data_IF_974463375209
#
_entry.id   IF_974463375209
#
_cell.length_a   1.000
_cell.length_b   1.000
_cell.length_c   1.000
_cell.angle_alpha   90.00
_cell.angle_beta   90.00
_cell.angle_gamma   90.00
#
_symmetry.space_group_name_H-M   'P 1'
#
loop_
_entity.id
_entity.type
_entity.pdbx_description
1 polymer ?
#
# COMPACT_ATOMS: atom_id res chain seq x y z
N UNK A 1 3.50 5.73 12.95
CA UNK A 1 2.73 4.66 13.48
C UNK A 1 4.05 3.33 13.34
N UNK A 2 3.76 2.48 14.11
CA UNK A 2 4.65 1.20 13.83
C UNK A 2 4.16 0.06 13.07
N UNK A 3 4.71 0.02 12.12
CA UNK A 3 4.22 -1.60 11.00
C UNK A 3 5.48 -2.57 11.42
N UNK A 4 5.05 -3.76 10.65
CA UNK A 4 5.60 -5.15 10.63
C UNK A 4 6.58 -4.75 9.52
N UNK A 5 8.20 -5.19 9.38
CA UNK A 5 8.61 -5.08 8.33
C UNK A 5 9.69 -6.52 8.55
N UNK A 6 9.04 -7.52 8.34
CA UNK A 6 9.68 -9.19 8.20
C UNK A 6 10.29 -9.13 9.69
N UNK A 7 10.94 -9.49 10.45
CA UNK A 7 11.73 -9.36 11.71
C UNK A 7 11.61 -8.30 12.20
N UNK A 8 11.94 -6.78 11.73
CA UNK A 8 11.93 -5.56 12.41
C UNK A 8 10.30 -4.82 12.24
N UNK A 9 10.45 -3.62 12.55
CA UNK A 9 9.92 -2.55 12.43
C UNK A 9 9.51 -1.49 11.95
N UNK A 10 9.35 -0.99 10.54
CA UNK A 10 9.54 0.32 10.16
C UNK A 10 7.78 1.54 10.98
N UNK A 11 8.11 2.61 9.93
CA UNK A 11 7.32 3.65 10.25
C UNK A 11 6.50 3.73 9.51
N UNK A 12 5.26 3.84 9.40
CA UNK A 12 4.03 4.53 8.57
C UNK A 12 3.31 5.81 9.26
N UNK A 13 3.15 7.03 8.33
CA UNK A 13 2.42 7.95 8.68
C UNK A 13 2.01 8.26 8.14
N UNK A 14 0.87 9.02 8.81
CA UNK A 14 -0.92 9.25 8.42
C UNK A 14 -0.42 11.06 8.49
N UNK A 15 -0.98 11.53 7.31
CA UNK A 15 -1.07 13.32 7.73
C UNK A 15 -2.68 13.69 6.43
N UNK A 16 -3.10 14.44 7.39
CA UNK A 16 -4.41 14.99 5.72
C UNK A 16 -5.22 13.76 5.50
N UNK A 17 -5.57 12.60 6.26
CA UNK A 17 -6.36 11.57 5.76
C UNK A 17 -5.49 10.77 4.51
N UNK A 18 -3.73 11.26 4.13
CA UNK A 18 -3.11 10.21 3.19
C UNK A 18 -2.44 9.14 4.57
N UNK A 19 -2.20 8.24 3.92
CA UNK A 19 -1.11 7.35 5.12
C UNK A 19 0.06 6.76 3.58
N UNK A 20 0.89 7.09 4.35
CA UNK A 20 2.23 6.47 3.49
C UNK A 20 2.85 5.13 4.39
N UNK A 21 3.11 3.98 3.76
CA UNK A 21 3.02 2.57 4.56
C UNK A 21 4.57 2.16 3.33
N UNK A 22 5.79 2.58 3.70
CA UNK A 22 6.47 2.13 2.48
C UNK A 22 7.26 0.59 3.43
N UNK A 23 7.76 -0.15 2.52
CA UNK A 23 8.34 -1.42 3.61
C UNK A 23 7.18 -2.00 4.78
N UNK A 24 6.88 -2.99 4.36
CA UNK A 24 5.58 -3.30 5.34
C UNK A 24 5.33 -5.01 5.16
N UNK A 25 4.60 -5.23 5.94
CA UNK A 25 4.46 -6.93 5.23
C UNK A 25 3.52 -6.93 6.37
N UNK A 26 2.38 -5.92 7.52
CA UNK A 26 1.55 -5.82 8.13
C UNK A 26 1.01 -4.70 9.35
N UNK A 27 -0.09 -4.58 9.22
CA UNK A 27 -0.47 -3.44 9.99
C UNK A 27 -1.24 -3.65 11.39
N UNK A 28 -1.13 -3.53 12.68
CA UNK A 28 -1.84 -3.92 14.05
C UNK A 28 -3.07 -3.68 13.80
N UNK A 29 -4.01 -4.14 13.87
CA UNK A 29 -5.32 -4.03 13.81
C UNK A 29 -5.73 -3.10 14.70
N UNK A 30 -5.59 -2.59 15.93
CA UNK A 30 -5.69 -1.80 16.83
C UNK A 30 -5.45 -0.50 16.09
N UNK A 31 -4.73 -0.25 14.64
CA UNK A 31 -4.63 0.92 13.88
C UNK A 31 -6.02 1.26 13.13
N UNK A 32 -6.67 -0.02 12.52
CA UNK A 32 -7.99 0.14 11.45
C UNK A 32 -8.52 1.14 11.47
N UNK A 33 -9.02 1.55 12.80
CA UNK A 33 -9.99 2.26 12.87
C UNK A 33 -9.25 3.77 12.51
N UNK A 34 -8.70 4.20 12.67
CA UNK A 34 -7.91 5.40 12.04
C UNK A 34 -7.43 5.42 10.50
N UNK A 35 -7.72 4.31 10.30
CA UNK A 35 -7.31 3.98 8.49
C UNK A 35 -8.21 3.90 7.71
N UNK A 36 -9.45 3.77 8.51
CA UNK A 36 -10.90 3.96 7.30
C UNK A 36 -10.98 5.07 6.96
N UNK A 37 -11.80 5.31 5.48
CA UNK A 37 -11.68 6.65 4.67
C UNK A 37 -10.89 7.36 4.75
N UNK A 38 -9.55 6.91 4.26
CA UNK A 38 -8.46 7.84 3.99
C UNK A 38 -8.57 8.42 2.79
N UNK A 39 -8.35 9.53 2.32
CA UNK A 39 -8.55 10.43 1.07
C UNK A 39 -7.35 9.43 0.47
N UNK A 40 -5.91 8.98 0.70
CA UNK A 40 -5.19 8.07 -0.26
C UNK A 40 -4.35 7.10 0.79
N UNK A 41 -4.49 5.85 0.36
CA UNK A 41 -3.86 4.89 0.93
C UNK A 41 -2.33 4.91 0.10
N UNK A 42 -1.07 5.18 0.49
CA UNK A 42 0.25 4.92 -0.30
C UNK A 42 0.66 3.69 0.84
N UNK A 43 0.67 2.94 -0.26
CA UNK A 43 0.97 0.35 0.38
C UNK A 43 1.96 0.02 -0.60
N UNK A 44 2.65 -0.31 0.27
CA UNK A 44 4.31 -1.59 0.19
C UNK A 44 3.73 -2.53 -0.44
N UNK A 45 4.20 -2.71 -1.85
CA UNK A 45 3.72 -3.80 -2.65
C UNK A 45 4.82 -4.28 -3.17
N UNK A 46 5.70 -5.26 -3.41
CA UNK A 46 6.74 -5.42 -3.61
C UNK A 46 7.01 -6.46 -4.51
N UNK A 47 5.69 -7.57 -4.87
CA UNK A 47 5.26 -8.70 -6.00
C UNK A 47 4.50 -9.26 -6.07
N UNK A 48 4.29 -9.86 -7.00
CA UNK A 48 2.86 -10.75 -7.13
C UNK A 48 3.17 -12.68 -5.47
N UNK A 49 4.31 -12.82 -5.51
CA UNK A 49 4.16 -13.72 -4.36
C UNK A 49 4.40 -13.22 -3.72
N UNK A 50 4.36 -14.27 -2.17
CA UNK A 50 4.68 -13.88 -1.17
C UNK A 50 5.96 -13.44 -0.43
N UNK A 51 6.35 -12.21 0.06
CA UNK A 51 7.15 -12.28 1.08
C UNK A 51 7.77 -11.95 2.00
N UNK A 52 8.57 -12.44 3.08
CA UNK A 52 8.72 -12.28 4.32
C UNK A 52 8.56 -10.97 4.95
N UNK A 53 8.64 -10.16 4.21
CA UNK A 53 9.30 -8.67 5.02
C UNK A 53 8.54 -7.78 4.08
N UNK A 54 7.58 -7.86 3.13
CA UNK A 54 6.42 -6.93 2.14
C UNK A 54 5.62 -7.38 2.00
N UNK A 55 4.37 -6.77 1.67
CA UNK A 55 3.47 -7.26 0.85
C UNK A 55 3.24 -7.77 -0.26
N UNK A 56 2.87 -8.80 -0.68
CA UNK A 56 2.38 -9.13 -1.80
C UNK A 56 1.37 -8.20 -2.98
N UNK A 57 1.02 -8.64 -3.72
CA UNK A 57 0.00 -8.01 -4.42
C UNK A 57 -1.09 -8.11 -3.88
N UNK A 58 -1.68 -9.55 -4.21
CA UNK A 58 -2.46 -9.62 -3.16
C UNK A 58 -2.96 -9.19 -1.85
N UNK A 59 -2.48 -9.43 -0.41
CA UNK A 59 -2.02 -8.85 0.30
C UNK A 59 -2.23 -7.36 0.70
N UNK A 60 -1.58 -6.31 -0.12
CA UNK A 60 -1.75 -4.89 -0.70
C UNK A 60 -3.20 -4.30 -0.99
N UNK A 61 -3.77 -5.47 -2.34
CA UNK A 61 -4.94 -5.00 -2.05
C UNK A 61 -5.97 -5.55 -1.33
N UNK A 62 -5.99 -6.93 -0.23
CA UNK A 62 -6.69 -7.12 0.98
C UNK A 62 -6.65 -5.71 1.87
N UNK A 63 -5.14 -5.80 2.30
CA UNK A 63 -5.72 -3.87 2.87
C UNK A 63 -6.67 -3.18 2.96
N UNK A 64 -6.13 -2.43 1.01
CA UNK A 64 -6.77 -1.51 0.50
C UNK A 64 -8.64 -2.03 0.50
N UNK A 65 -8.48 -2.61 0.30
CA UNK A 65 -10.20 -3.37 0.84
C UNK A 65 -10.86 -2.96 1.89
N UNK A 66 -10.11 -3.80 2.89
CA UNK A 66 -10.41 -3.60 4.45
C UNK A 66 -10.59 -2.69 4.79
N UNK A 67 -9.52 -1.15 4.08
CA UNK A 67 -9.35 0.05 4.30
C UNK A 67 -10.47 0.91 4.08
N UNK A 68 -10.74 0.72 2.85
CA UNK A 68 -11.85 1.36 1.88
C UNK A 68 -11.74 3.08 1.97
N UNK A 69 -9.93 3.48 1.42
CA UNK A 69 -9.77 4.27 1.11
C UNK A 69 -10.06 4.77 -0.54
N UNK A 70 -10.61 6.42 -0.62
CA UNK A 70 -10.76 6.77 -1.82
C UNK A 70 -9.29 6.49 -2.88
N UNK A 71 -8.58 6.72 -2.82
CA UNK A 71 -7.31 6.30 -3.82
C UNK A 71 -6.73 5.36 -3.41
N UNK A 72 -5.81 4.18 -3.41
CA UNK A 72 -4.81 3.63 -3.21
C UNK A 72 -3.86 3.66 -4.34
N UNK A 73 -2.45 4.06 -3.94
CA UNK A 73 -1.48 3.90 -4.65
C UNK A 73 0.26 3.31 -4.00
N UNK A 74 0.14 1.99 -5.44
CA UNK A 74 1.37 1.11 -4.85
C UNK A 74 2.39 1.54 -4.79
N UNK A 75 3.42 1.01 -4.10
CA UNK A 75 4.64 1.59 -4.19
C UNK A 75 5.39 0.41 -3.72
N UNK A 76 7.11 0.63 -4.09
CA UNK A 76 7.91 -0.38 -3.80
C UNK A 76 7.90 -1.67 -4.60
N UNK A 77 7.25 -1.36 -6.01
CA UNK A 77 7.25 -2.48 -6.79
C UNK A 77 8.83 -2.48 -7.48
N UNK A 78 8.68 -4.49 -7.54
CA UNK A 78 9.63 -4.75 -7.87
C UNK A 78 9.98 -5.16 -9.42
N UNK A 79 10.67 -5.41 -10.10
CA UNK A 79 10.55 -5.27 -11.83
C UNK A 79 9.35 -6.46 -12.23
N UNK A 80 9.13 -7.48 -11.52
CA UNK A 80 8.55 -8.76 -12.08
C UNK A 80 6.79 -8.16 -12.21
N UNK A 81 6.10 -6.72 -11.57
CA UNK A 81 5.59 -5.94 -11.17
C UNK A 81 5.38 -4.69 -12.79
N UNK A 82 4.98 -5.34 -13.93
CA UNK A 82 4.42 -4.04 -14.67
C UNK A 82 4.17 -3.21 -14.78
N UNK A 83 4.46 -1.95 -15.21
CA UNK A 83 3.23 -1.01 -14.65
C UNK A 83 1.79 -1.21 -15.55
N UNK A 84 2.29 -1.60 -16.75
CA UNK A 84 0.80 -1.46 -17.73
C UNK A 84 -0.08 -3.65 -17.44
N UNK A 85 0.68 -4.57 -16.89
CA UNK A 85 -0.03 -4.97 -16.42
C UNK A 85 -0.90 -4.89 -14.93
N UNK A 86 -0.07 -4.00 -14.47
CA UNK A 86 -1.24 -3.19 -12.93
C UNK A 86 -2.08 -2.35 -13.55
N UNK A 87 -1.89 -1.60 -14.33
CA UNK A 87 -2.66 -0.63 -14.52
C UNK A 87 -3.63 -1.57 -15.22
N UNK A 88 -4.16 -2.64 -15.94
CA UNK A 88 -4.84 -3.12 -16.65
C UNK A 88 -5.94 -4.01 -15.62
N UNK A 89 -4.93 -4.58 -14.81
CA UNK A 89 -5.36 -5.70 -13.75
C UNK A 89 -6.13 -5.25 -12.21
N UNK A 90 -5.44 -3.90 -12.45
CA UNK A 90 -5.98 -3.49 -10.83
C UNK A 90 -7.16 -2.97 -10.57
N UNK A 91 -8.13 -2.66 -9.76
CA UNK A 91 -9.32 -2.15 -9.40
C UNK A 91 -9.13 -0.98 -9.55
N UNK A 92 -10.24 -0.38 -9.72
CA UNK A 92 -10.17 1.03 -10.31
C UNK A 92 -9.86 2.25 -9.37
N UNK A 93 -10.08 2.04 -8.35
CA UNK A 93 -9.52 2.93 -7.21
C UNK A 93 -7.69 2.72 -6.87
N UNK A 94 -7.47 2.09 -7.62
CA UNK A 94 -5.98 1.39 -7.32
C UNK A 94 -4.99 1.92 -8.06
N UNK A 95 -3.70 2.24 -8.31
CA UNK A 95 -3.21 2.32 -9.23
C UNK A 95 -1.31 1.69 -8.77
N UNK A 96 -0.77 1.87 -10.02
CA UNK A 96 0.67 1.50 -9.57
C UNK A 96 1.34 2.93 -9.40
N UNK A 97 2.21 3.39 -8.68
CA UNK A 97 2.69 4.57 -8.52
C UNK A 97 4.20 4.25 -9.72
N UNK A 98 4.80 5.49 -9.78
CA UNK A 98 6.15 5.47 -10.73
C UNK A 98 6.53 7.08 -10.53
N UNK A 99 7.75 6.95 -10.33
CA UNK A 99 8.95 8.63 -10.11
C UNK A 99 8.29 9.25 -11.09
N UNK A 100 8.18 10.32 -9.98
CA UNK A 100 7.48 11.56 -10.54
C UNK A 100 6.26 11.93 -10.30
N UNK A 101 5.15 10.65 -9.50
CA UNK A 101 3.83 10.58 -9.81
C UNK A 101 3.31 11.99 -8.73
N UNK A 102 2.79 12.25 -9.17
CA UNK A 102 1.85 13.85 -8.34
C UNK A 102 0.11 13.30 -7.66
N UNK A 103 0.45 13.35 -6.66
CA UNK A 103 -1.51 12.85 -6.57
C UNK A 103 -1.74 14.43 -5.74
N UNK A 104 -2.99 14.91 -6.36
CA UNK A 104 -3.91 15.66 -5.64
C UNK A 104 -4.96 15.19 -4.86
N UNK A 105 -5.05 15.64 -3.35
CA UNK A 105 -5.67 15.12 -2.07
C UNK A 105 -6.93 16.48 -1.78
#
# INVERSE_FOLDING_TARGET
MNLNHGKISSLGYIFEKVAYFSDCNGINKKYFKQLMNLKCLIIDCLKIQKHPSHFSLNEALEISNKLKPKKTVLTNLHYDLDYNFLLNNLPRNVKPAYDGLQINI
#
